data_IF_696278708541
#
_entry.id   IF_696278708541
#
_cell.length_a   1.000
_cell.length_b   1.000
_cell.length_c   1.000
_cell.angle_alpha   90.00
_cell.angle_beta   90.00
_cell.angle_gamma   90.00
#
_symmetry.space_group_name_H-M   'P 1'
#
loop_
_entity.id
_entity.type
_entity.pdbx_description
1 polymer ?
#
# COMPACT_ATOMS: atom_id res chain seq x y z
N UNK A 1 29.72 43.45 14.45
CA UNK A 1 30.65 43.89 13.38
C UNK A 1 32.50 43.13 13.41
N UNK A 2 32.45 42.24 13.09
CA UNK A 2 34.13 41.83 12.90
C UNK A 2 34.54 41.73 11.59
N UNK A 3 35.18 42.63 11.44
CA UNK A 3 36.37 43.24 9.85
C UNK A 3 37.37 42.15 9.86
N UNK A 4 37.62 41.76 9.32
CA UNK A 4 38.81 40.98 9.34
C UNK A 4 39.15 40.49 7.81
N UNK A 5 40.16 41.89 6.53
CA UNK A 5 41.32 41.98 6.15
C UNK A 5 41.75 41.08 5.27
N UNK A 6 41.71 41.64 3.94
CA UNK A 6 42.13 41.19 2.68
C UNK A 6 43.86 40.72 3.12
N UNK A 7 44.13 39.61 2.61
CA UNK A 7 45.74 39.16 2.36
C UNK A 7 46.02 39.25 1.18
N UNK A 8 46.59 39.91 0.18
CA UNK A 8 47.15 39.98 -1.01
C UNK A 8 48.19 39.00 -0.47
N UNK A 9 48.54 37.97 -1.89
CA UNK A 9 49.46 37.06 -2.12
C UNK A 9 49.74 37.80 -3.30
N UNK A 10 50.76 38.38 -3.82
CA UNK A 10 51.12 38.43 -5.47
C UNK A 10 51.73 37.09 -5.67
N UNK A 11 51.22 36.73 -7.12
CA UNK A 11 52.16 36.29 -8.08
C UNK A 11 52.91 35.62 -8.48
N UNK A 12 53.24 34.77 -8.02
CA UNK A 12 54.78 34.00 -8.57
C UNK A 12 54.21 32.83 -9.76
N UNK A 13 54.54 33.24 -10.95
CA UNK A 13 53.74 32.59 -12.29
C UNK A 13 54.53 31.79 -12.26
N UNK A 14 54.31 30.08 -11.59
CA UNK A 14 54.71 28.77 -11.67
C UNK A 14 54.26 27.71 -11.54
N UNK A 15 53.10 27.84 -10.93
CA UNK A 15 52.03 26.77 -10.17
C UNK A 15 50.32 27.21 -9.92
N UNK A 16 49.87 27.15 -11.68
CA UNK A 16 48.47 27.25 -11.44
C UNK A 16 47.72 26.94 -12.25
N UNK A 17 47.89 25.24 -12.82
CA UNK A 17 47.27 24.39 -13.04
C UNK A 17 46.65 23.50 -12.00
N UNK A 18 46.37 23.97 -10.80
CA UNK A 18 46.00 22.70 -9.84
C UNK A 18 44.75 23.38 -9.45
N UNK A 19 44.04 24.91 -9.02
CA UNK A 19 43.00 24.91 -8.73
C UNK A 19 41.38 24.30 -9.63
N UNK A 20 41.78 24.03 -10.72
CA UNK A 20 40.56 23.84 -11.55
C UNK A 20 39.95 21.89 -11.34
N UNK A 21 41.03 21.41 -10.94
CA UNK A 21 41.12 20.22 -10.36
C UNK A 21 39.99 19.75 -9.13
N UNK A 22 40.58 20.17 -8.34
CA UNK A 22 39.81 19.96 -6.87
C UNK A 22 38.57 20.59 -6.64
N UNK A 23 38.16 21.47 -7.37
CA UNK A 23 36.95 22.53 -7.55
C UNK A 23 35.47 20.93 -8.51
N UNK A 24 36.37 20.88 -8.96
CA UNK A 24 35.43 19.56 -10.42
C UNK A 24 35.35 17.97 -9.30
N UNK A 25 36.52 17.60 -8.96
CA UNK A 25 36.64 16.42 -7.86
C UNK A 25 35.53 16.56 -6.97
N UNK A 26 35.30 17.64 -6.05
CA UNK A 26 34.69 17.81 -5.39
C UNK A 26 33.05 17.79 -5.54
N UNK A 27 33.22 18.39 -6.91
CA UNK A 27 31.82 18.52 -7.59
C UNK A 27 31.53 17.32 -7.78
N UNK A 28 31.52 16.25 -8.47
CA UNK A 28 31.91 15.39 -9.23
C UNK A 28 31.62 14.12 -7.25
N UNK A 29 32.12 13.72 -6.52
CA UNK A 29 31.80 12.98 -5.66
C UNK A 29 30.79 13.56 -4.69
N UNK A 30 30.34 15.00 -4.59
CA UNK A 30 28.96 15.52 -4.16
C UNK A 30 27.61 14.93 -5.16
N UNK A 31 27.40 15.13 -6.42
CA UNK A 31 26.52 14.52 -7.02
C UNK A 31 26.47 13.02 -7.04
N UNK A 32 28.11 12.39 -7.06
CA UNK A 32 27.61 10.76 -6.84
C UNK A 32 26.74 10.27 -5.63
N UNK A 33 27.37 10.91 -4.29
CA UNK A 33 26.35 11.29 -3.10
C UNK A 33 25.03 11.56 -2.85
N UNK A 34 24.52 12.31 -3.58
CA UNK A 34 23.12 12.47 -3.63
C UNK A 34 22.61 11.73 -4.58
N UNK A 35 23.01 11.07 -5.47
CA UNK A 35 22.21 10.05 -6.32
C UNK A 35 22.40 9.02 -5.67
N UNK A 36 23.31 8.51 -5.14
CA UNK A 36 23.45 6.96 -4.55
C UNK A 36 22.33 7.34 -3.60
N UNK A 37 22.11 8.28 -2.87
CA UNK A 37 20.94 8.34 -1.33
C UNK A 37 19.65 8.01 -2.17
N UNK A 38 19.76 9.29 -3.48
CA UNK A 38 18.15 8.85 -3.81
C UNK A 38 17.83 7.39 -4.19
N UNK A 39 18.94 6.78 -5.23
CA UNK A 39 18.89 5.77 -5.21
C UNK A 39 18.28 5.02 -4.37
N UNK A 40 19.39 4.75 -3.32
CA UNK A 40 18.72 4.09 -2.10
C UNK A 40 17.43 4.50 -1.32
N UNK A 41 17.34 5.45 -1.34
CA UNK A 41 15.87 5.82 -0.75
C UNK A 41 14.68 5.49 -1.31
N UNK A 42 14.84 5.53 -2.54
CA UNK A 42 13.67 5.50 -4.11
C UNK A 42 13.81 3.87 -4.13
N UNK A 43 14.61 2.30 -3.57
CA UNK A 43 13.97 1.35 -3.78
C UNK A 43 14.07 0.90 -2.01
N UNK A 44 13.92 1.61 -1.02
CA UNK A 44 14.10 1.32 0.52
C UNK A 44 15.13 0.55 0.60
N UNK A 45 16.47 0.86 0.09
CA UNK A 45 17.64 0.34 -0.03
C UNK A 45 18.44 1.13 1.89
N UNK A 46 18.70 0.12 2.84
CA UNK A 46 19.03 1.26 3.93
C UNK A 46 20.78 2.11 3.62
N UNK A 47 21.17 3.12 3.39
CA UNK A 47 22.12 4.00 3.48
C UNK A 47 23.98 3.38 4.06
N UNK A 48 23.77 2.34 4.76
CA UNK A 48 24.47 1.45 5.39
C UNK A 48 24.77 0.49 4.62
N UNK A 49 24.07 0.11 3.09
CA UNK A 49 24.54 -0.87 2.10
C UNK A 49 25.62 -0.34 1.20
N UNK A 50 25.62 0.62 1.45
CA UNK A 50 27.14 1.60 0.21
C UNK A 50 28.24 1.17 1.01
N UNK A 51 28.34 0.47 2.25
CA UNK A 51 29.41 -0.25 3.20
C UNK A 51 29.74 -1.68 2.65
N UNK A 52 28.88 -2.68 2.13
CA UNK A 52 28.35 -3.95 1.85
C UNK A 52 29.45 -4.56 0.89
N UNK A 53 30.51 -5.01 1.03
CA UNK A 53 30.88 -5.76 0.37
C UNK A 53 31.16 -6.03 -1.37
N UNK A 54 30.41 -6.73 -1.28
CA UNK A 54 28.97 -6.85 -2.91
C UNK A 54 28.76 -5.90 -3.43
N UNK A 55 27.97 -4.48 -3.07
CA UNK A 55 28.00 -3.27 -3.23
C UNK A 55 29.26 -2.97 -3.93
N UNK A 56 30.15 -2.32 -3.01
CA UNK A 56 31.24 -2.15 -3.27
C UNK A 56 31.87 -2.70 -4.25
N UNK A 57 31.91 -4.26 -4.40
CA UNK A 57 32.81 -5.09 -5.43
C UNK A 57 31.55 -4.44 -7.05
N UNK A 58 30.51 -4.41 -6.95
CA UNK A 58 29.67 -4.15 -8.09
C UNK A 58 29.92 -3.02 -8.93
N UNK A 59 30.10 -1.99 -7.69
CA UNK A 59 30.78 -0.42 -8.19
C UNK A 59 32.14 -0.46 -8.61
N UNK A 60 33.11 -1.12 -7.89
CA UNK A 60 34.26 -1.01 -8.48
C UNK A 60 34.53 -2.16 -9.73
N UNK A 61 33.88 -2.62 -10.30
CA UNK A 61 33.72 -3.75 -11.57
C UNK A 61 32.94 -2.83 -12.37
N UNK A 62 31.82 -1.96 -11.96
CA UNK A 62 31.30 -1.04 -13.14
C UNK A 62 32.24 -0.21 -13.38
N UNK A 63 32.60 0.67 -12.55
CA UNK A 63 33.71 1.73 -12.33
C UNK A 63 35.26 1.48 -11.56
N UNK A 64 36.48 1.49 -11.63
CA UNK A 64 37.54 0.74 -10.96
C UNK A 64 37.56 2.42 -9.71
N UNK A 65 37.69 2.92 -10.11
CA UNK A 65 38.13 4.63 -9.52
C UNK A 65 36.91 5.04 -9.25
N UNK A 66 35.44 4.61 -9.24
CA UNK A 66 34.78 5.14 -8.12
C UNK A 66 34.69 5.10 -6.35
N UNK A 67 34.47 6.23 -5.87
CA UNK A 67 34.82 5.74 -4.96
C UNK A 67 33.81 5.95 -3.94
N UNK A 68 32.84 4.73 -3.52
CA UNK A 68 31.49 4.86 -2.87
C UNK A 68 31.63 6.38 -1.69
N UNK A 69 30.30 6.58 -1.28
CA UNK A 69 30.36 7.76 -0.22
C UNK A 69 30.04 7.02 1.10
N UNK A 70 31.16 7.29 1.82
CA UNK A 70 30.56 7.30 3.59
C UNK A 70 29.39 7.11 3.28
N UNK A 71 28.68 6.10 4.50
CA UNK A 71 27.33 6.25 4.88
C UNK A 71 26.63 7.43 5.60
N UNK A 72 27.84 8.37 6.16
CA UNK A 72 27.79 9.95 6.47
C UNK A 72 27.47 10.58 5.66
N UNK A 73 28.50 10.54 4.69
CA UNK A 73 28.18 11.61 3.54
C UNK A 73 26.83 11.72 3.09
N UNK A 74 25.85 10.27 2.50
CA UNK A 74 24.63 10.00 1.65
C UNK A 74 24.09 10.28 3.00
N UNK A 75 23.90 10.23 4.41
CA UNK A 75 22.88 10.86 5.09
C UNK A 75 23.46 12.09 5.22
N UNK A 76 24.47 13.34 5.03
CA UNK A 76 24.52 14.46 4.86
C UNK A 76 23.29 14.99 3.19
N UNK A 77 24.02 13.95 2.46
CA UNK A 77 23.16 14.60 1.12
C UNK A 77 21.74 14.10 1.21
N UNK A 78 21.30 13.18 2.13
CA UNK A 78 19.86 13.27 2.28
C UNK A 78 19.04 14.22 2.61
N UNK A 79 19.57 15.09 4.15
CA UNK A 79 18.72 15.71 4.78
C UNK A 79 19.39 17.03 4.12
N UNK A 80 20.34 17.17 3.03
CA UNK A 80 20.21 18.21 2.29
C UNK A 80 18.74 18.40 1.21
N UNK A 81 19.14 16.65 0.70
CA UNK A 81 17.45 16.62 -0.69
C UNK A 81 16.37 17.11 0.29
N UNK A 82 16.15 16.02 1.89
CA UNK A 82 14.80 16.35 2.63
C UNK A 82 14.80 18.14 2.64
N UNK A 83 15.50 18.79 3.42
CA UNK A 83 15.46 20.06 3.40
C UNK A 83 15.33 20.72 2.14
N UNK A 84 15.62 20.61 0.95
CA UNK A 84 15.56 21.44 -0.04
C UNK A 84 14.27 21.11 -0.55
N UNK A 85 13.49 19.93 -0.25
CA UNK A 85 12.32 19.67 -1.22
C UNK A 85 11.13 20.57 -0.85
N UNK A 86 11.22 21.94 -1.79
CA UNK A 86 9.90 22.68 -1.91
C UNK A 86 8.60 21.78 -1.56
N UNK A 87 7.44 21.75 -1.12
CA UNK A 87 6.11 21.20 -1.31
C UNK A 87 6.01 21.00 -2.94
N UNK A 88 5.47 19.90 -2.84
CA UNK A 88 5.55 19.08 -4.43
C UNK A 88 3.94 19.63 -4.91
N UNK A 89 3.36 20.10 -3.97
CA UNK A 89 1.55 20.10 -4.16
C UNK A 89 1.67 21.88 -4.40
N UNK A 90 1.20 21.69 -6.09
CA UNK A 90 1.01 23.14 -6.37
C UNK A 90 -0.93 22.83 -6.78
N UNK A 91 -1.15 23.48 -5.76
CA UNK A 91 -3.18 23.37 -5.73
C UNK A 91 -3.46 24.95 -6.11
N UNK A 92 -4.97 24.76 -6.58
CA UNK A 92 -5.45 26.32 -7.00
C UNK A 92 -7.27 25.82 -6.28
N UNK A 93 -7.10 26.87 -5.20
CA UNK A 93 -8.46 26.64 -4.18
C UNK A 93 -9.58 26.20 -5.11
N UNK A 94 -9.54 27.30 -6.23
CA UNK A 94 -10.57 27.52 -7.26
C UNK A 94 -11.08 25.97 -7.81
N UNK A 95 -10.10 25.32 -8.24
CA UNK A 95 -10.47 23.97 -8.92
C UNK A 95 -10.84 22.54 -8.34
N UNK A 96 -10.41 22.99 -7.33
CA UNK A 96 -10.84 21.37 -6.30
C UNK A 96 -10.21 21.12 -4.95
N UNK A 97 -11.09 19.97 -3.89
CA UNK A 97 -10.86 19.91 -2.89
C UNK A 97 -9.12 19.31 -2.06
N UNK A 98 -8.58 19.32 -1.08
CA UNK A 98 -7.68 18.81 -0.88
C UNK A 98 -7.82 17.67 -0.10
N UNK A 99 -7.83 16.24 -0.34
CA UNK A 99 -7.79 15.28 0.30
C UNK A 99 -6.71 14.96 0.84
N UNK A 100 -6.35 14.01 1.99
CA UNK A 100 -5.15 13.39 2.39
C UNK A 100 -5.91 11.43 2.77
N UNK A 101 -5.17 11.25 2.46
CA UNK A 101 -5.34 9.37 2.74
C UNK A 101 -3.80 9.15 3.78
N UNK A 102 -4.25 8.81 4.69
CA UNK A 102 -3.13 8.24 6.18
C UNK A 102 -2.80 7.09 6.64
N UNK A 103 -1.84 6.76 6.92
CA UNK A 103 -1.42 5.47 7.42
C UNK A 103 -0.21 5.84 8.05
N UNK A 104 -0.51 4.89 9.75
CA UNK A 104 0.42 4.96 10.39
C UNK A 104 0.87 3.51 10.75
N UNK A 105 2.15 3.04 10.93
CA UNK A 105 2.93 1.95 11.64
C UNK A 105 4.03 2.03 12.61
N UNK A 106 4.11 0.96 12.93
CA UNK A 106 5.35 1.13 14.23
C UNK A 106 5.03 0.89 15.29
N UNK A 107 5.84 0.33 16.34
CA UNK A 107 5.89 -0.33 17.21
C UNK A 107 6.56 1.08 18.69
N UNK A 108 5.79 1.04 19.96
CA UNK A 108 6.75 1.54 20.71
C UNK A 108 6.90 3.29 20.45
N UNK A 109 8.08 3.59 20.93
CA UNK A 109 8.44 5.23 20.38
C UNK A 109 9.30 5.35 19.07
N UNK A 110 9.17 4.41 17.72
CA UNK A 110 9.21 4.64 16.34
C UNK A 110 8.03 3.97 15.67
N UNK A 111 7.31 5.64 15.68
CA UNK A 111 6.13 5.43 14.33
C UNK A 111 6.39 5.79 13.29
N UNK A 112 6.01 5.66 12.08
CA UNK A 112 5.98 5.91 11.01
C UNK A 112 4.61 6.62 10.31
N UNK A 113 4.87 7.48 9.74
CA UNK A 113 3.42 7.89 9.20
C UNK A 113 3.90 7.78 7.74
N UNK A 114 3.20 7.08 6.86
CA UNK A 114 2.69 7.39 5.14
C UNK A 114 1.33 8.17 4.91
N UNK A 115 1.69 8.86 3.92
CA UNK A 115 0.51 9.99 4.09
C UNK A 115 0.60 10.56 2.36
N UNK A 116 -0.60 10.05 1.33
CA UNK A 116 -1.02 10.82 0.36
C UNK A 116 -1.60 12.28 0.04
N UNK A 117 -1.11 13.30 -0.09
CA UNK A 117 -2.23 14.59 -0.61
C UNK A 117 -2.47 14.59 -2.00
N UNK A 118 -3.96 14.21 -2.27
CA UNK A 118 -4.46 14.10 -3.56
C UNK A 118 -5.11 15.59 -3.94
N UNK A 119 -4.72 16.34 -4.71
CA UNK A 119 -5.45 17.49 -5.18
C UNK A 119 -5.39 17.76 -6.46
N UNK A 120 -5.88 19.02 -7.64
CA UNK A 120 -6.03 18.76 -9.16
C UNK A 120 -5.23 20.51 -9.03
N UNK A 121 -4.86 20.29 -10.23
CA UNK A 121 -4.03 21.72 -10.87
C UNK A 121 -4.66 22.31 -12.20
N UNK A 122 -5.69 21.16 -12.78
CA UNK A 122 -6.67 21.70 -13.69
C UNK A 122 -7.82 20.56 -13.62
N UNK A 123 -9.32 20.70 -14.11
CA UNK A 123 -10.20 20.03 -13.64
C UNK A 123 -10.52 18.55 -14.21
N UNK A 124 -9.26 18.63 -14.79
CA UNK A 124 -9.76 16.75 -15.54
C UNK A 124 -8.63 15.98 -14.91
N UNK A 125 -7.51 16.17 -14.80
CA UNK A 125 -6.52 15.08 -13.53
C UNK A 125 -6.31 15.59 -12.17
N UNK A 126 -6.56 14.07 -11.54
CA UNK A 126 -6.21 14.07 -10.37
C UNK A 126 -4.65 14.11 -9.57
N UNK A 127 -3.96 15.39 -9.22
CA UNK A 127 -3.24 14.03 -9.10
C UNK A 127 -2.53 14.05 -7.39
N UNK A 128 -1.22 13.14 -7.47
CA UNK A 128 -0.82 13.19 -5.83
C UNK A 128 0.44 12.94 -5.34
N UNK A 129 0.75 13.43 -4.04
CA UNK A 129 2.07 13.48 -3.85
C UNK A 129 1.81 12.39 -2.49
N UNK A 130 3.05 11.25 -2.43
CA UNK A 130 3.65 10.48 -1.08
C UNK A 130 4.61 11.27 -0.39
N UNK A 131 4.41 11.24 0.86
CA UNK A 131 5.36 11.75 1.97
C UNK A 131 5.14 10.33 2.82
N UNK A 132 6.26 10.07 3.57
CA UNK A 132 7.27 9.48 4.25
C UNK A 132 7.42 10.08 5.44
N UNK A 133 7.04 10.12 6.96
CA UNK A 133 7.81 10.80 7.89
C UNK A 133 7.63 9.72 9.05
N UNK A 134 8.59 9.79 10.23
CA UNK A 134 9.07 9.78 11.36
C UNK A 134 8.41 10.83 12.59
N UNK A 135 7.40 9.79 13.16
CA UNK A 135 6.97 10.43 14.37
C UNK A 135 7.70 10.75 15.60
N UNK A 136 7.69 12.32 15.98
CA UNK A 136 9.17 12.56 17.38
C UNK A 136 8.44 12.07 18.57
N UNK A 137 7.28 11.31 18.68
CA UNK A 137 6.83 11.33 20.05
C UNK A 137 6.38 9.93 20.35
N UNK A 138 6.05 9.05 19.87
CA UNK A 138 5.57 7.30 19.70
C UNK A 138 4.04 7.98 19.80
N UNK A 139 3.23 8.90 20.18
CA UNK A 139 1.76 9.53 20.67
C UNK A 139 1.56 10.05 19.41
N UNK A 140 0.28 9.17 18.95
CA UNK A 140 -0.46 10.03 17.66
C UNK A 140 -1.31 11.10 18.00
N UNK A 141 -0.76 12.39 17.63
CA UNK A 141 -1.22 13.49 17.60
C UNK A 141 -2.26 13.92 16.62
N UNK A 142 -3.40 14.36 16.97
CA UNK A 142 -4.27 14.38 15.52
C UNK A 142 -3.57 15.82 14.97
N UNK A 143 -3.65 17.02 15.60
CA UNK A 143 -3.04 17.91 15.34
C UNK A 143 -1.42 18.64 14.92
N UNK A 144 -0.97 17.49 15.51
CA UNK A 144 0.66 17.53 14.95
C UNK A 144 0.78 17.04 13.50
N UNK A 145 -0.46 15.35 13.62
CA UNK A 145 -0.38 15.01 11.87
C UNK A 145 -0.90 16.23 11.29
N UNK A 146 -2.40 17.07 11.44
CA UNK A 146 -2.74 17.91 10.62
C UNK A 146 -1.84 18.85 9.83
N UNK A 147 -1.01 19.05 11.01
CA UNK A 147 0.23 20.38 10.64
C UNK A 147 1.23 19.66 9.82
N UNK A 148 1.74 18.76 10.00
CA UNK A 148 2.40 18.03 8.87
C UNK A 148 2.02 17.90 7.77
N UNK A 149 0.85 17.57 7.84
CA UNK A 149 -0.04 17.43 6.62
C UNK A 149 0.09 18.78 5.41
N UNK A 150 -0.65 19.83 6.47
CA UNK A 150 -0.51 21.04 5.79
C UNK A 150 0.95 21.79 5.36
N UNK A 151 1.51 21.39 6.51
CA UNK A 151 3.30 21.77 5.81
C UNK A 151 3.65 21.01 4.49
N UNK A 152 3.34 20.07 4.45
CA UNK A 152 3.53 19.28 2.81
C UNK A 152 2.81 20.11 1.83
N UNK A 153 2.34 20.49 2.16
CA UNK A 153 0.85 21.52 1.11
C UNK A 153 1.76 23.23 0.73
N UNK A 154 1.85 23.51 1.80
CA UNK A 154 2.43 25.16 2.05
C UNK A 154 3.15 24.86 3.10
N UNK A 155 4.53 25.17 3.29
CA UNK A 155 5.28 25.64 4.26
C UNK A 155 5.33 27.09 4.92
N UNK A 156 4.64 28.01 4.27
CA UNK A 156 5.12 29.32 5.11
C UNK A 156 3.42 29.82 5.24
N UNK A 157 2.38 29.78 5.00
CA UNK A 157 1.15 29.40 4.51
C UNK A 157 0.07 28.82 5.63
N UNK A 158 0.84 27.27 6.11
CA UNK A 158 0.06 25.84 6.41
C UNK A 158 -1.16 25.77 6.73
N UNK A 159 -1.13 27.19 7.72
CA UNK A 159 -2.47 27.79 8.51
C UNK A 159 -4.07 28.05 7.64
N UNK A 160 -3.73 28.31 6.86
CA UNK A 160 -4.35 28.49 5.38
C UNK A 160 -5.36 27.20 5.08
N UNK A 161 -4.42 26.02 4.75
CA UNK A 161 -4.64 24.71 4.10
C UNK A 161 -5.16 23.69 4.57
N UNK A 162 -6.80 23.56 3.94
CA UNK A 162 -7.73 23.03 4.40
C UNK A 162 -8.04 21.66 3.84
N UNK A 163 -8.26 21.20 4.38
CA UNK A 163 -8.50 19.01 3.77
C UNK A 163 -10.04 19.23 3.76
N UNK A 164 -10.45 18.76 2.98
CA UNK A 164 -12.04 18.83 3.15
C UNK A 164 -12.16 17.02 3.30
N UNK A 165 -11.43 16.38 2.89
CA UNK A 165 -11.54 14.54 3.22
C UNK A 165 -10.29 14.08 4.10
N UNK A 166 -10.19 13.55 4.79
CA UNK A 166 -9.26 12.67 5.01
C UNK A 166 -9.91 11.11 5.36
N UNK A 167 -8.60 10.26 4.59
CA UNK A 167 -9.25 8.37 4.66
C UNK A 167 -7.93 8.29 5.60
N UNK A 168 -8.60 7.19 6.52
CA UNK A 168 -8.12 6.40 7.79
C UNK A 168 -7.67 5.00 7.21
N UNK A 169 -6.64 4.69 7.64
CA UNK A 169 -6.33 3.37 7.09
C UNK A 169 -7.01 2.16 7.43
N UNK A 170 -7.45 2.62 9.11
CA UNK A 170 -8.25 1.67 10.29
C UNK A 170 -9.12 2.53 10.61
N UNK A 171 -9.73 1.73 11.41
CA UNK A 171 -10.80 2.66 12.49
C UNK A 171 -9.66 3.20 14.31
N UNK A 172 -8.81 2.51 14.20
CA UNK A 172 -8.20 3.47 15.23
C UNK A 172 -7.84 4.48 14.74
N UNK A 173 -7.18 5.03 14.12
CA UNK A 173 -6.70 5.97 13.19
C UNK A 173 -7.83 6.79 13.15
N UNK A 174 -9.40 6.74 12.10
CA UNK A 174 -10.62 7.08 12.28
C UNK A 174 -10.71 7.65 13.66
N UNK A 175 -10.99 6.92 14.85
CA UNK A 175 -11.32 7.26 16.23
C UNK A 175 -9.96 8.51 16.66
N UNK A 176 -9.40 8.41 16.29
CA UNK A 176 -8.32 9.54 16.96
C UNK A 176 -8.32 10.93 16.20
N UNK A 177 -8.94 10.90 14.73
CA UNK A 177 -8.97 11.90 13.84
C UNK A 177 -10.43 12.60 13.93
N UNK A 178 -11.63 11.54 14.21
CA UNK A 178 -12.93 12.12 13.72
C UNK A 178 -13.57 12.96 14.93
N UNK A 179 -12.99 12.91 16.20
CA UNK A 179 -13.24 13.84 17.48
C UNK A 179 -13.33 15.25 17.54
N UNK A 180 -11.89 15.63 16.50
CA UNK A 180 -11.52 17.00 16.46
C UNK A 180 -12.02 17.51 15.96
N UNK A 181 -12.64 17.43 14.53
CA UNK A 181 -13.53 18.08 13.68
C UNK A 181 -12.78 18.87 12.79
N UNK A 182 -11.67 18.68 12.72
CA UNK A 182 -10.24 19.29 12.26
C UNK A 182 -10.53 19.77 10.46
N UNK A 183 -11.07 18.72 9.70
CA UNK A 183 -11.21 18.52 8.47
C UNK A 183 -12.80 17.87 8.84
N UNK A 184 -13.19 18.34 7.16
CA UNK A 184 -14.99 18.44 6.82
C UNK A 184 -15.36 16.50 6.74
N UNK A 185 -14.84 15.89 6.55
CA UNK A 185 -15.06 14.37 6.21
C UNK A 185 -13.95 13.09 6.72
N UNK A 186 -14.38 12.59 7.29
CA UNK A 186 -13.63 11.44 7.60
C UNK A 186 -14.12 10.30 6.75
N UNK A 187 -12.91 9.34 6.77
CA UNK A 187 -13.41 7.98 5.93
C UNK A 187 -12.36 7.16 6.41
N UNK A 188 -12.79 5.47 6.25
CA UNK A 188 -12.08 4.31 6.36
C UNK A 188 -11.79 4.01 5.02
N UNK A 189 -10.42 3.64 4.80
CA UNK A 189 -10.29 2.74 3.83
C UNK A 189 -10.94 1.99 3.73
N UNK A 190 -11.16 1.58 2.14
CA UNK A 190 -12.24 -0.02 2.05
C UNK A 190 -11.62 -1.37 2.39
N UNK A 191 -9.62 -0.94 2.16
CA UNK A 191 -9.10 -2.17 2.20
C UNK A 191 -9.47 -2.51 4.09
N UNK A 192 -9.69 -1.35 4.77
CA UNK A 192 -9.64 -2.00 6.35
C UNK A 192 -10.86 -3.12 6.70
N UNK A 193 -11.71 -2.65 5.45
CA UNK A 193 -13.29 -2.91 5.55
C UNK A 193 -12.96 -4.71 5.34
N UNK A 194 -12.04 -4.76 3.89
CA UNK A 194 -11.74 -6.14 3.17
C UNK A 194 -11.31 -6.82 4.27
N UNK A 195 -9.88 -6.22 5.02
CA UNK A 195 -8.89 -6.84 5.63
C UNK A 195 -9.90 -7.54 7.41
N UNK A 196 -11.45 -6.76 7.89
CA UNK A 196 -11.98 -7.46 9.05
C UNK A 196 -12.50 -7.95 8.58
N UNK A 197 -13.11 -8.11 7.02
CA UNK A 197 -14.08 -9.62 6.68
C UNK A 197 -13.35 -10.85 6.35
N UNK A 198 -12.12 -10.39 6.13
CA UNK A 198 -11.51 -11.34 5.76
C UNK A 198 -10.54 -12.16 7.43
N UNK A 199 -10.09 -11.38 7.91
CA UNK A 199 -9.89 -12.39 8.96
C UNK A 199 -10.86 -12.93 9.67
N UNK A 200 -12.32 -12.67 10.20
CA UNK A 200 -13.31 -13.27 10.14
C UNK A 200 -13.25 -14.07 9.37
N UNK A 201 -13.48 -14.18 8.29
CA UNK A 201 -13.42 -15.46 6.97
C UNK A 201 -12.51 -16.23 7.61
N UNK A 202 -11.09 -16.26 7.66
CA UNK A 202 -10.06 -17.17 8.00
C UNK A 202 -9.95 -17.95 9.28
N UNK A 203 -11.17 -17.33 10.46
CA UNK A 203 -11.55 -17.86 11.49
C UNK A 203 -12.34 -19.03 11.34
N UNK A 204 -13.62 -19.23 10.14
CA UNK A 204 -14.77 -20.46 10.10
C UNK A 204 -13.46 -21.69 10.33
N UNK A 205 -14.31 -22.26 10.91
CA UNK A 205 -13.56 -23.31 10.90
C UNK A 205 -12.91 -24.56 10.18
N UNK A 206 -13.65 -25.13 8.83
CA UNK A 206 -13.41 -25.57 7.84
C UNK A 206 -12.29 -24.71 7.06
N UNK A 207 -11.95 -23.15 7.24
CA UNK A 207 -10.77 -22.82 6.47
C UNK A 207 -9.61 -22.79 7.45
N UNK A 208 -10.31 -22.36 8.62
CA UNK A 208 -8.71 -22.47 9.39
C UNK A 208 -8.13 -23.94 9.80
N UNK A 209 -9.08 -24.84 9.52
CA UNK A 209 -8.22 -26.25 9.84
C UNK A 209 -7.72 -26.30 8.42
N UNK A 210 -8.18 -26.41 7.17
CA UNK A 210 -7.88 -26.48 5.89
C UNK A 210 -6.36 -25.94 5.58
N UNK A 211 -6.22 -24.72 5.87
CA UNK A 211 -4.85 -23.90 5.79
C UNK A 211 -3.70 -24.38 7.21
N UNK A 212 -4.60 -24.54 8.42
CA UNK A 212 -3.86 -25.16 9.39
C UNK A 212 -2.74 -26.56 8.70
N UNK A 213 -3.84 -27.52 7.85
CA UNK A 213 -3.05 -28.80 7.47
C UNK A 213 -1.70 -28.55 6.32
N UNK A 214 -2.66 -27.43 5.86
CA UNK A 214 -1.59 -27.06 4.48
C UNK A 214 -0.60 -26.74 4.93
N UNK A 215 -0.40 -25.51 5.90
CA UNK A 215 0.63 -25.30 6.25
C UNK A 215 2.05 -26.20 7.30
N UNK A 216 1.14 -27.63 7.98
CA UNK A 216 1.70 -28.53 8.42
C UNK A 216 2.59 -29.31 6.76
N UNK A 217 1.70 -29.51 6.24
CA UNK A 217 2.25 -30.34 4.94
C UNK A 217 3.31 -29.42 4.25
N UNK A 218 3.30 -28.25 4.34
CA UNK A 218 4.30 -27.08 3.70
C UNK A 218 5.66 -27.40 4.34
N UNK A 219 5.74 -27.31 5.94
CA UNK A 219 6.47 -26.79 6.96
C UNK A 219 7.48 -28.88 6.92
N UNK A 220 6.41 -29.45 6.97
CA UNK A 220 6.83 -31.01 6.50
C UNK A 220 7.91 -31.42 5.79
N UNK A 221 7.68 -31.04 4.98
CA UNK A 221 8.28 -31.29 3.26
C UNK A 221 9.60 -30.44 3.31
N UNK A 222 9.56 -29.16 3.74
CA UNK A 222 10.84 -28.22 4.14
C UNK A 222 11.62 -27.94 5.18
N UNK A 223 11.62 -28.92 6.36
CA UNK A 223 12.10 -29.39 7.50
C UNK A 223 12.53 -30.59 7.36
N UNK A 224 12.28 -31.39 6.44
CA UNK A 224 12.75 -32.99 6.47
C UNK A 224 13.42 -32.99 5.00
N UNK A 225 15.15 -32.95 5.57
CA UNK A 225 16.15 -32.61 4.07
C UNK A 225 15.44 -33.96 3.14
N UNK A 226 15.37 -34.75 3.75
CA UNK A 226 15.33 -36.06 2.64
C UNK A 226 13.89 -35.89 1.97
N UNK A 227 12.89 -35.48 2.04
CA UNK A 227 11.38 -35.42 1.77
C UNK A 227 12.05 -34.37 0.22
N UNK A 228 12.64 -32.95 1.06
CA UNK A 228 12.41 -31.55 -0.06
C UNK A 228 13.34 -32.44 -1.04
N UNK A 229 14.59 -33.57 -0.70
CA UNK A 229 15.40 -33.63 -1.75
C UNK A 229 14.66 -34.87 -2.86
N UNK A 230 13.54 -35.25 -2.39
CA UNK A 230 12.81 -36.69 -2.84
C UNK A 230 11.62 -35.40 -3.68
N UNK A 231 11.17 -34.36 -3.33
CA UNK A 231 10.43 -33.49 -3.73
C UNK A 231 10.77 -32.59 -5.25
N UNK A 232 11.58 -32.07 -4.72
CA UNK A 232 12.71 -31.43 -5.88
C UNK A 232 13.36 -32.14 -7.36
N UNK A 233 13.55 -34.01 -6.49
CA UNK A 233 13.98 -34.65 -7.98
C UNK A 233 12.88 -34.99 -8.51
N UNK A 234 11.26 -35.13 -7.95
CA UNK A 234 10.12 -35.15 -8.94
C UNK A 234 10.13 -33.90 -9.35
N UNK A 235 9.96 -32.91 -8.90
CA UNK A 235 9.54 -31.60 -9.80
C UNK A 235 10.56 -31.33 -11.00
N UNK A 236 11.87 -31.44 -10.63
CA UNK A 236 12.87 -31.89 -12.00
C UNK A 236 12.09 -32.63 -12.79
N UNK A 237 11.60 -33.82 -12.56
CA UNK A 237 11.02 -34.78 -13.98
C UNK A 237 10.31 -34.21 -14.72
N UNK A 238 9.29 -33.38 -14.09
CA UNK A 238 8.14 -32.96 -14.63
C UNK A 238 8.17 -30.92 -14.89
N UNK A 239 9.18 -30.72 -15.40
CA UNK A 239 9.42 -29.38 -14.96
C UNK A 239 8.81 -28.25 -14.45
N UNK A 240 8.90 -28.76 -13.48
CA UNK A 240 7.92 -27.85 -12.21
C UNK A 240 8.47 -26.90 -11.07
N UNK A 241 7.90 -25.88 -10.74
CA UNK A 241 8.21 -25.18 -9.36
C UNK A 241 9.24 -26.18 -8.42
N UNK A 242 10.58 -25.94 -8.31
CA UNK A 242 11.61 -26.10 -7.71
C UNK A 242 11.58 -26.23 -6.26
N UNK A 243 10.75 -25.17 -6.19
CA UNK A 243 10.71 -25.18 -3.90
C UNK A 243 9.22 -25.51 -4.08
N UNK A 244 9.17 -25.61 -2.58
CA UNK A 244 8.07 -25.54 -2.10
C UNK A 244 7.21 -24.03 -1.63
N UNK A 245 5.97 -23.83 -1.43
CA UNK A 245 5.12 -22.47 -1.40
C UNK A 245 6.13 -22.00 0.18
N UNK A 246 6.31 -20.60 -0.08
CA UNK A 246 6.80 -19.81 1.34
C UNK A 246 5.75 -20.05 1.89
N UNK A 247 5.59 -20.49 3.60
CA UNK A 247 4.91 -20.47 4.86
C UNK A 247 4.79 -18.84 4.57
N UNK A 248 2.92 -18.63 4.70
CA UNK A 248 2.48 -17.18 4.89
C UNK A 248 2.98 -16.52 6.03
N UNK A 249 3.47 -15.14 5.76
CA UNK A 249 3.63 -14.42 7.24
C UNK A 249 2.51 -13.46 7.55
N UNK A 250 2.40 -12.53 8.80
CA UNK A 250 1.38 -11.70 8.62
C UNK A 250 0.27 -11.10 8.17
N UNK A 251 -0.78 -11.56 7.80
CA UNK A 251 -1.83 -10.57 7.06
C UNK A 251 -2.59 -11.52 5.98
N UNK A 252 -3.60 -11.34 5.67
CA UNK A 252 -4.05 -12.08 5.24
C UNK A 252 -4.12 -12.09 3.58
N UNK A 253 -3.34 -11.30 3.00
CA UNK A 253 -2.59 -11.03 1.66
C UNK A 253 -2.30 -12.33 1.19
N UNK A 254 -0.86 -12.25 2.31
CA UNK A 254 0.43 -13.73 2.34
C UNK A 254 -0.56 -14.88 2.20
N UNK A 255 -1.25 -15.38 3.00
CA UNK A 255 -1.81 -16.29 2.94
C UNK A 255 -3.34 -16.81 1.83
N UNK A 256 -3.68 -15.69 1.54
CA UNK A 256 -4.09 -15.83 0.07
C UNK A 256 -3.26 -16.53 -0.79
N UNK A 257 -1.92 -15.61 -0.94
CA UNK A 257 -0.66 -16.44 -2.06
C UNK A 257 -0.60 -17.65 -1.91
N UNK A 258 -0.27 -17.77 -1.12
CA UNK A 258 0.14 -19.46 -0.18
C UNK A 258 -1.02 -20.51 -0.43
N UNK A 259 -2.03 -19.72 -0.08
CA UNK A 259 -3.23 -20.68 -0.64
C UNK A 259 -2.96 -20.99 -1.79
N UNK A 260 -3.09 -20.27 -2.68
CA UNK A 260 -3.15 -20.03 -4.38
C UNK A 260 -2.01 -21.11 -5.13
N UNK A 261 -0.85 -20.88 -4.50
CA UNK A 261 0.37 -21.90 -4.84
C UNK A 261 0.13 -23.07 -4.35
N UNK A 262 -0.50 -23.48 -2.99
CA UNK A 262 -0.54 -25.15 -2.90
C UNK A 262 -1.59 -25.54 -3.34
N UNK A 263 -2.67 -24.37 -3.49
CA UNK A 263 -3.61 -25.35 -4.44
C UNK A 263 -3.33 -25.55 -5.91
N UNK A 264 -2.29 -24.70 -6.68
CA UNK A 264 -1.81 -25.17 -7.74
C UNK A 264 -1.01 -26.07 -7.59
N UNK A 265 -0.12 -26.33 -6.72
CA UNK A 265 0.49 -27.93 -6.48
C UNK A 265 -0.52 -29.28 -5.82
N UNK A 266 -1.76 -28.97 -5.97
CA UNK A 266 -2.06 -30.01 -5.20
C UNK A 266 -1.65 -31.33 -5.82
N UNK A 267 -2.46 -31.35 -6.67
CA UNK A 267 -2.06 -33.02 -7.86
C UNK A 267 -0.80 -33.61 -7.66
N UNK A 268 0.63 -32.52 -7.84
CA UNK A 268 1.91 -32.77 -7.42
C UNK A 268 2.23 -33.15 -6.00
N UNK A 269 1.29 -32.49 -4.92
CA UNK A 269 1.62 -33.06 -3.50
C UNK A 269 0.58 -34.14 -3.09
N UNK A 270 -0.48 -34.50 -3.65
CA UNK A 270 -1.16 -36.22 -3.85
C UNK A 270 -0.01 -36.57 -4.11
N UNK A 271 0.59 -36.96 -5.83
CA UNK A 271 1.22 -37.77 -6.16
C UNK A 271 2.75 -37.76 -5.36
N UNK A 272 3.24 -36.88 -5.05
CA UNK A 272 4.08 -36.90 -4.14
C UNK A 272 3.79 -37.93 -2.62
N UNK A 273 2.75 -37.30 -2.34
CA UNK A 273 2.58 -38.63 -1.12
C UNK A 273 2.26 -39.81 -1.29
N UNK A 274 1.92 -40.20 -2.55
CA UNK A 274 1.74 -41.40 -3.02
C UNK A 274 3.32 -42.47 -2.81
N UNK A 275 4.29 -41.22 -3.46
CA UNK A 275 5.81 -42.40 -3.91
C UNK A 275 6.09 -42.33 -2.46
N UNK A 276 5.52 -41.41 -1.17
CA UNK A 276 7.04 -41.64 -0.60
C UNK A 276 5.50 -42.49 0.94
N UNK A 277 4.29 -43.07 0.31
CA UNK A 277 3.81 -44.02 1.08
C UNK A 277 3.13 -43.11 2.12
N UNK A 278 2.74 -42.02 1.94
CA UNK A 278 2.19 -41.42 3.34
C UNK A 278 0.63 -41.31 2.94
N UNK A 279 -0.34 -40.88 4.16
CA UNK A 279 -1.92 -40.73 4.12
C UNK A 279 -1.49 -38.96 2.92
N UNK A 280 -3.18 -38.98 2.44
CA UNK A 280 -3.10 -37.23 1.67
C UNK A 280 -2.89 -36.71 3.50
N UNK A 281 -2.84 -34.92 2.82
CA UNK A 281 -2.93 -34.49 3.79
C UNK A 281 -3.71 -33.06 3.82
N UNK A 282 -4.90 -33.60 3.02
CA UNK A 282 -6.18 -32.91 3.55
C UNK A 282 -6.89 -34.07 2.75
N UNK A 283 -8.26 -33.95 2.71
CA UNK A 283 -9.41 -34.63 2.04
C UNK A 283 -9.91 -33.75 0.98
N UNK A 284 -10.93 -34.74 -0.15
CA UNK A 284 -11.42 -33.70 -1.13
C UNK A 284 -12.31 -32.92 -0.89
N UNK A 285 -12.95 -32.96 0.19
CA UNK A 285 -14.20 -32.03 1.16
C UNK A 285 -13.34 -30.48 1.55
N UNK A 286 -11.89 -31.11 2.23
CA UNK A 286 -11.19 -29.99 3.06
C UNK A 286 -10.45 -29.26 1.38
N UNK A 287 -10.44 -29.80 0.46
CA UNK A 287 -10.13 -28.98 -0.58
C UNK A 287 -11.07 -28.09 -1.68
N UNK A 288 -11.69 -28.71 -1.48
CA UNK A 288 -12.89 -27.99 -2.10
C UNK A 288 -13.41 -26.62 -1.03
N UNK A 289 -13.78 -26.67 -0.14
CA UNK A 289 -13.61 -26.02 0.93
C UNK A 289 -12.84 -24.42 0.68
N UNK A 290 -11.45 -25.45 0.21
CA UNK A 290 -10.52 -24.18 0.54
C UNK A 290 -9.87 -23.52 -0.82
N UNK A 291 -11.02 -24.26 -2.03
CA UNK A 291 -11.22 -24.02 -3.55
C UNK A 291 -11.84 -22.52 -3.31
N UNK A 292 -12.88 -23.12 -2.45
CA UNK A 292 -13.98 -21.75 -2.76
C UNK A 292 -13.42 -20.07 -1.87
N UNK A 293 -12.74 -20.52 -0.77
CA UNK A 293 -12.17 -19.62 -0.11
C UNK A 293 -11.09 -18.86 -0.69
N UNK A 294 -9.91 -19.30 -1.85
CA UNK A 294 -9.33 -18.90 -2.60
C UNK A 294 -10.10 -18.07 -4.02
N UNK A 295 -11.16 -18.49 -3.97
CA UNK A 295 -11.96 -17.91 -5.19
C UNK A 295 -12.21 -16.86 -4.61
N UNK A 296 -13.08 -16.33 -3.43
CA UNK A 296 -13.09 -15.14 -2.66
C UNK A 296 -12.40 -14.58 -1.97
N UNK A 297 -11.17 -14.58 -1.78
CA UNK A 297 -9.89 -14.09 -1.72
C UNK A 297 -9.37 -13.71 -2.84
N UNK A 298 -9.81 -13.95 -3.89
CA UNK A 298 -8.73 -13.45 -5.09
C UNK A 298 -9.64 -12.20 -5.15
N UNK A 299 -10.97 -12.81 -5.33
CA UNK A 299 -12.11 -11.47 -5.81
C UNK A 299 -11.62 -10.25 -4.61
N UNK A 300 -11.57 -10.65 -3.36
CA UNK A 300 -11.39 -9.14 -2.96
C UNK A 300 -10.09 -8.99 -2.88
N UNK A 301 -8.98 -9.31 -3.08
CA UNK A 301 -7.73 -8.75 -3.74
C UNK A 301 -8.04 -8.34 -4.88
N UNK A 302 -8.19 -8.36 -6.00
CA UNK A 302 -8.94 -7.61 -6.82
C UNK A 302 -9.08 -6.74 -7.12
N UNK A 303 -10.28 -6.15 -6.07
CA UNK A 303 -10.78 -5.12 -6.03
C UNK A 303 -10.02 -4.16 -5.08
N UNK A 304 -9.34 -4.98 -4.65
CA UNK A 304 -8.26 -4.16 -3.17
C UNK A 304 -7.10 -3.52 -4.09
N UNK A 305 -6.68 -4.04 -5.09
CA UNK A 305 -5.36 -3.84 -5.82
C UNK A 305 -6.26 -2.81 -6.83
N UNK A 306 -7.45 -2.78 -7.29
CA UNK A 306 -8.49 -1.57 -8.58
C UNK A 306 -8.54 -0.25 -7.47
N UNK A 307 -8.49 -0.36 -6.12
CA UNK A 307 -9.18 0.74 -5.45
C UNK A 307 -7.66 1.31 -4.71
N UNK A 308 -6.37 0.46 -5.40
CA UNK A 308 -5.20 0.75 -4.88
C UNK A 308 -4.73 1.76 -6.13
N UNK A 309 -5.06 1.58 -7.35
CA UNK A 309 -4.43 2.28 -8.31
C UNK A 309 -4.52 3.88 -8.11
N UNK A 310 -3.49 4.32 -9.28
CA UNK A 310 -3.52 6.00 -8.91
C UNK A 310 -4.39 6.48 -9.38
N UNK A 311 -5.34 5.96 -9.95
CA UNK A 311 -6.37 6.62 -10.97
C UNK A 311 -7.93 6.37 -10.15
N UNK A 312 -7.14 5.95 -8.94
CA UNK A 312 -9.08 5.06 -8.25
C UNK A 312 -9.54 5.95 -7.92
N UNK A 313 -11.12 6.04 -7.52
CA UNK A 313 -11.81 6.79 -7.21
C UNK A 313 -12.87 6.06 -6.39
N UNK A 314 -13.48 6.73 -5.33
CA UNK A 314 -14.80 6.32 -4.32
C UNK A 314 -16.14 5.55 -5.09
N UNK A 315 -15.98 6.10 -6.30
CA UNK A 315 -17.26 5.75 -7.49
C UNK A 315 -17.05 3.81 -7.45
N UNK A 316 -15.88 3.66 -6.93
CA UNK A 316 -15.54 1.62 -7.58
C UNK A 316 -16.19 1.10 -6.18
N UNK A 317 -16.38 1.82 -4.65
CA UNK A 317 -16.35 1.30 -3.81
C UNK A 317 -17.87 0.38 -4.08
N UNK A 318 -18.89 1.20 -4.48
CA UNK A 318 -20.10 0.35 -4.39
C UNK A 318 -20.06 -1.16 -5.11
N UNK A 319 -19.66 -0.45 -6.48
CA UNK A 319 -19.44 -1.90 -7.66
C UNK A 319 -18.80 -3.04 -6.92
N UNK A 320 -17.62 -2.62 -6.48
CA UNK A 320 -16.77 -3.82 -5.87
C UNK A 320 -17.78 -4.40 -4.33
N UNK A 321 -18.02 -4.00 -3.47
CA UNK A 321 -19.12 -4.14 -2.37
C UNK A 321 -20.30 -5.06 -3.39
N UNK A 322 -21.09 -4.85 -4.19
CA UNK A 322 -21.49 -5.55 -5.09
C UNK A 322 -21.33 -6.51 -5.97
N UNK A 323 -20.27 -6.66 -6.60
CA UNK A 323 -19.20 -7.51 -7.30
C UNK A 323 -18.98 -8.76 -5.97
N UNK A 324 -18.42 -8.49 -5.00
CA UNK A 324 -18.01 -9.34 -3.57
C UNK A 324 -19.72 -10.01 -3.59
N UNK A 325 -20.31 -9.38 -3.08
CA UNK A 325 -21.80 -9.97 -2.80
C UNK A 325 -22.70 -10.70 -3.76
N UNK A 326 -22.50 -10.22 -4.95
CA UNK A 326 -23.47 -11.01 -6.19
C UNK A 326 -22.29 -12.41 -6.42
N UNK A 327 -20.79 -12.55 -6.29
CA UNK A 327 -20.01 -13.58 -6.14
C UNK A 327 -20.14 -14.41 -4.94
N UNK A 328 -20.53 -13.72 -3.70
CA UNK A 328 -21.05 -14.92 -2.73
C UNK A 328 -22.60 -15.52 -2.87
N UNK A 329 -23.38 -14.90 -3.42
CA UNK A 329 -24.26 -15.09 -3.72
C UNK A 329 -24.73 -16.22 -5.06
N UNK A 330 -23.98 -16.42 -5.75
CA UNK A 330 -23.98 -16.53 -7.13
C UNK A 330 -23.04 -18.00 -7.06
N UNK A 331 -22.25 -18.01 -6.00
CA UNK A 331 -21.36 -19.40 -6.10
C UNK A 331 -21.79 -19.97 -4.32
N UNK A 332 -22.80 -20.45 -3.98
CA UNK A 332 -23.25 -21.01 -3.26
C UNK A 332 -23.35 -22.29 -3.35
N UNK A 333 -23.17 -23.33 -3.25
CA UNK A 333 -23.01 -24.38 -3.18
C UNK A 333 -23.88 -25.24 -2.38
N UNK A 334 -24.16 -24.42 -1.29
CA UNK A 334 -24.80 -25.19 0.09
C UNK A 334 -24.25 -25.74 1.08
N UNK A 335 -22.61 -25.09 1.20
CA UNK A 335 -22.20 -25.31 2.46
C UNK A 335 -22.61 -24.65 3.85
N UNK A 336 -22.67 -25.18 4.74
CA UNK A 336 -23.22 -24.15 5.84
C UNK A 336 -22.50 -22.89 6.24
N UNK A 337 -21.06 -23.17 6.59
CA UNK A 337 -20.27 -21.86 6.47
C UNK A 337 -20.80 -20.83 5.78
N UNK A 338 -21.65 -20.75 4.49
CA UNK A 338 -22.12 -19.80 3.19
C UNK A 338 -22.79 -18.70 3.95
N UNK A 339 -23.77 -19.13 4.90
CA UNK A 339 -24.51 -18.21 5.41
C UNK A 339 -23.86 -17.55 6.58
N UNK A 340 -23.05 -18.11 7.62
CA UNK A 340 -21.74 -16.82 8.00
C UNK A 340 -21.27 -16.25 7.64
N UNK A 341 -20.46 -16.26 5.78
CA UNK A 341 -20.27 -15.76 5.18
C UNK A 341 -21.20 -14.73 5.17
N UNK A 342 -22.10 -14.77 4.50
CA UNK A 342 -23.06 -13.57 3.76
C UNK A 342 -23.20 -12.57 5.24
N UNK A 343 -23.55 -13.25 6.28
CA UNK A 343 -24.06 -12.19 7.73
C UNK A 343 -22.47 -11.38 7.97
N UNK A 344 -21.23 -12.12 8.27
CA UNK A 344 -20.47 -11.50 8.06
C UNK A 344 -19.82 -10.35 7.33
N UNK A 345 -20.19 -10.53 5.71
CA UNK A 345 -20.10 -9.67 5.16
C UNK A 345 -21.08 -8.35 4.78
N UNK A 346 -21.84 -8.33 5.28
CA UNK A 346 -23.37 -7.64 5.80
C UNK A 346 -22.89 -6.62 6.90
N UNK A 347 -22.29 -7.64 7.80
CA UNK A 347 -21.76 -7.19 8.89
C UNK A 347 -20.81 -6.40 9.00
N UNK A 348 -19.35 -6.18 7.76
CA UNK A 348 -18.48 -5.66 7.56
C UNK A 348 -18.73 -4.39 6.64
N UNK A 349 -19.77 -4.48 6.06
CA UNK A 349 -20.03 -3.25 5.11
C UNK A 349 -21.45 -2.47 5.31
N UNK A 350 -22.20 -3.06 6.46
CA UNK A 350 -23.43 -2.75 6.60
C UNK A 350 -23.45 -0.75 7.31
N UNK A 351 -22.21 -0.53 7.88
CA UNK A 351 -21.61 1.19 8.13
C UNK A 351 -21.60 1.67 6.56
N UNK A 352 -21.34 1.24 5.58
CA UNK A 352 -20.52 1.96 4.38
C UNK A 352 -22.05 2.12 3.50
N UNK A 353 -22.75 1.04 3.96
CA UNK A 353 -24.27 0.25 3.16
C UNK A 353 -25.50 1.20 3.89
N UNK A 354 -25.42 2.49 4.81
CA UNK A 354 -26.31 2.55 5.44
C UNK A 354 -25.68 4.17 6.03
N UNK A 355 -27.17 4.73 5.92
CA UNK A 355 -26.72 6.49 6.25
C UNK A 355 -26.33 7.49 5.54
N UNK A 356 -25.69 8.63 5.73
CA UNK A 356 -24.91 9.78 4.81
C UNK A 356 -23.84 9.11 4.04
N UNK A 357 -23.36 8.41 4.88
CA UNK A 357 -21.76 7.36 3.97
C UNK A 357 -22.42 6.93 2.66
N UNK A 358 -22.88 6.01 2.67
CA UNK A 358 -24.35 5.00 1.98
C UNK A 358 -24.63 6.42 0.42
N UNK A 359 -24.87 7.55 0.92
CA UNK A 359 -25.19 8.57 0.45
C UNK A 359 -24.37 9.09 -0.84
N UNK A 360 -23.22 9.13 -0.17
CA UNK A 360 -22.27 9.71 -0.70
C UNK A 360 -21.18 8.73 -1.57
N UNK A 361 -21.32 7.36 -1.18
CA UNK A 361 -20.71 6.30 -2.45
C UNK A 361 -21.44 6.52 -3.66
N UNK A 362 -23.11 6.41 -3.26
CA UNK A 362 -23.93 6.28 -4.23
C UNK A 362 -23.82 7.03 -5.20
N UNK A 363 -24.14 8.80 -4.56
CA UNK A 363 -23.58 9.72 -5.49
C UNK A 363 -22.35 9.52 -6.45
N UNK A 364 -21.48 9.13 -5.44
CA UNK A 364 -19.74 9.54 -6.62
C UNK A 364 -20.08 7.75 -7.58
N UNK A 365 -20.54 6.82 -7.19
CA UNK A 365 -20.91 5.74 -8.49
C UNK A 365 -21.94 6.20 -9.75
N UNK A 366 -23.04 7.23 -9.10
CA UNK A 366 -23.65 7.47 -9.98
C UNK A 366 -23.20 8.70 -11.20
N UNK A 367 -22.20 9.53 -10.55
CA UNK A 367 -21.73 10.42 -11.45
C UNK A 367 -19.95 10.03 -12.29
N UNK A 368 -20.02 9.12 -11.87
CA UNK A 368 -19.35 7.66 -12.79
C UNK A 368 -19.67 7.09 -13.92
N UNK A 369 -19.17 7.76 -15.31
CA UNK A 369 -19.96 6.99 -15.89
C UNK A 369 -20.12 5.87 -16.74
N UNK A 370 -18.86 5.11 -15.93
CA UNK A 370 -18.41 3.90 -16.47
C UNK A 370 -20.21 3.21 -15.22
N UNK A 371 -20.25 3.41 -14.20
CA UNK A 371 -21.22 2.91 -13.57
C UNK A 371 -22.50 3.31 -13.47
N UNK A 372 -22.77 4.44 -13.60
CA UNK A 372 -24.14 4.83 -13.95
C UNK A 372 -25.20 4.17 -14.95
N UNK A 373 -26.25 3.98 -14.17
CA UNK A 373 -27.25 3.01 -14.87
C UNK A 373 -27.06 2.03 -15.21
N UNK A 374 -25.69 1.31 -14.41
CA UNK A 374 -25.72 -0.14 -14.31
C UNK A 374 -26.85 -1.06 -14.16
N UNK A 375 -27.40 -1.95 -14.12
CA UNK A 375 -28.46 -2.44 -13.12
C UNK A 375 -27.63 -3.43 -12.34
N UNK A 376 -26.76 -4.01 -12.71
CA UNK A 376 -26.05 -5.10 -11.42
C UNK A 376 -25.98 -4.33 -10.70
N UNK A 377 -25.53 -2.87 -10.13
CA UNK A 377 -25.40 -2.17 -8.82
C UNK A 377 -26.34 -1.37 -8.55
N UNK A 378 -27.42 -0.81 -8.41
CA UNK A 378 -28.59 -0.27 -8.08
C UNK A 378 -29.48 -0.40 -9.12
N UNK A 379 -30.96 -0.45 -8.81
CA UNK A 379 -32.47 -0.48 -9.79
C UNK A 379 -32.47 0.64 -10.21
N UNK A 380 -33.34 0.46 -11.69
CA UNK A 380 -33.67 2.06 -12.06
C UNK A 380 -34.38 2.94 -11.15
N UNK A 381 -35.28 2.81 -10.03
CA UNK A 381 -35.80 3.49 -9.28
C UNK A 381 -34.82 3.86 -8.34
N UNK A 382 -33.60 3.24 -7.70
CA UNK A 382 -32.54 3.91 -7.07
C UNK A 382 -31.49 4.92 -8.03
N UNK A 383 -31.19 4.93 -8.89
CA UNK A 383 -30.81 5.38 -10.35
C UNK A 383 -31.31 6.97 -10.66
N UNK A 384 -32.94 7.03 -10.49
CA UNK A 384 -33.65 8.23 -10.69
C UNK A 384 -33.62 8.95 -8.95
N UNK A 385 -33.62 8.18 -8.04
CA UNK A 385 -33.49 8.81 -7.32
C UNK A 385 -32.44 9.78 -6.42
N UNK A 386 -31.18 8.90 -6.75
CA UNK A 386 -29.92 9.60 -7.17
C UNK A 386 -29.71 11.02 -7.98
N UNK A 387 -30.27 10.54 -9.25
CA UNK A 387 -30.60 12.03 -10.71
C UNK A 387 -30.88 12.90 -9.93
N UNK A 388 -32.16 12.74 -9.45
CA UNK A 388 -32.81 14.03 -8.34
C UNK A 388 -32.56 14.69 -7.87
N UNK A 389 -30.99 13.82 -6.47
CA UNK A 389 -30.84 14.42 -5.80
C UNK A 389 -29.59 15.22 -5.80
N UNK A 390 -28.76 15.12 -6.93
CA UNK A 390 -27.93 15.56 -7.54
C UNK A 390 -28.21 16.73 -8.11
N UNK A 391 -29.66 16.83 -8.82
CA UNK A 391 -30.53 17.60 -9.58
C UNK A 391 -30.81 19.19 -8.70
N UNK A 392 -31.31 18.32 -7.45
CA UNK A 392 -31.50 19.47 -6.52
C UNK A 392 -30.37 19.92 -5.65
N UNK A 393 -28.97 19.26 -5.81
CA UNK A 393 -28.59 20.22 -4.93
C UNK A 393 -27.80 20.84 -6.09
N UNK A 394 -27.50 20.63 -7.21
CA UNK A 394 -26.89 21.77 -8.31
C UNK A 394 -27.76 22.85 -8.37
N UNK A 395 -29.18 22.60 -8.42
CA UNK A 395 -29.89 23.95 -8.61
C UNK A 395 -30.26 24.94 -6.97
N UNK A 396 -29.25 24.05 -6.13
CA UNK A 396 -29.53 24.74 -4.76
C UNK A 396 -28.20 25.64 -5.03
N UNK A 397 -27.37 25.17 -5.78
CA UNK A 397 -25.38 25.87 -5.51
C UNK A 397 -25.40 27.03 -6.43
N UNK A 398 -26.34 27.05 -7.90
CA UNK A 398 -26.59 28.32 -8.08
C UNK A 398 -27.11 29.93 -7.86
N UNK A 399 -27.95 29.29 -6.57
CA UNK A 399 -28.23 30.25 -5.70
C UNK A 399 -27.02 30.56 -4.30
#
# INVERSE_FOLDING_TARGET
>A
MHYLKRVHYESNPATDLTSNSATNTTAVVRKTSELIARFFASQGIALECAQESLFQELIKHISPNCMVPKTYDLAKAMDKICSALKPLVNYEKIVGPLSATIDITGENDQKYMAFSIHYFEDLYERKSAIYLRKLVFGTINPENILCMLRRAVNSYSFSNVRFSNLVCSNQNVYNVFATNGLVKRYNICFYSYITNFVANLLEIEEFSNGLTKLRAFVRLIRNNSDWYARYRRMQLQHNGEMDVPSIDEEGWNSTAIFLAQCLALHDRFIKFCDRIEQPTYISDETFNHLIYLQRLLQKCMDHCQELSAPNNSISQVVPAIKSIRNFIESNSIGYQFQETIREMFTAAFGETESGEFQLRYDLATFLDPHYAYCDSIHTQEMWRTLENTVALELVQTDL
#
